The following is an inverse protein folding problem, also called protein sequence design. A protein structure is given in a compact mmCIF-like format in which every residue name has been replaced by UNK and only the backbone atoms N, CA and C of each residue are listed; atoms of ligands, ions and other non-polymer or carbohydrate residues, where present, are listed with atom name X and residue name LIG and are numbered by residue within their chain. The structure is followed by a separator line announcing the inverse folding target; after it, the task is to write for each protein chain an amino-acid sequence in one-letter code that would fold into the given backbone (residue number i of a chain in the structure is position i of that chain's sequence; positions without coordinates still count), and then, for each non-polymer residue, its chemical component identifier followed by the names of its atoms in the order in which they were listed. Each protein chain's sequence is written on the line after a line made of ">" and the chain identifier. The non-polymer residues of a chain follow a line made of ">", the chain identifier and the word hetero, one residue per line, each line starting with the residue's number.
data_IF_712903711063
#
_entry.id   IF_712903711063
#
_cell.length_a   1.000
_cell.length_b   1.000
_cell.length_c   1.000
_cell.angle_alpha   90.00
_cell.angle_beta   90.00
_cell.angle_gamma   90.00
#
_symmetry.space_group_name_H-M   'P 1'
#
loop_
_entity.id
_entity.type
_entity.pdbx_description
1 polymer ?
#
# COMPACT_ATOMS: atom_id res chain seq x y z
N UNK A 1 -2.57 -4.20 -5.48
CA UNK A 1 -2.07 -3.11 -5.15
C UNK A 1 -1.68 -2.01 -6.38
N UNK A 2 -1.70 -0.79 -6.01
CA UNK A 2 -1.22 0.28 -7.75
C UNK A 2 -0.26 1.13 -7.29
N UNK A 3 0.06 0.94 -8.22
CA UNK A 3 1.62 2.15 -7.96
C UNK A 3 0.96 3.69 -8.23
N UNK A 4 1.53 4.15 -7.29
CA UNK A 4 1.51 5.75 -7.83
C UNK A 4 2.82 6.48 -8.02
N UNK A 5 2.79 6.97 -9.00
CA UNK A 5 4.31 7.82 -9.79
C UNK A 5 3.99 9.08 -9.47
N UNK A 6 4.93 9.68 -8.71
CA UNK A 6 5.02 11.30 -8.89
C UNK A 6 5.84 12.14 -8.14
N UNK A 7 6.63 13.03 -9.30
CA UNK A 7 7.75 13.89 -9.12
C UNK A 7 8.96 12.53 -8.77
N UNK A 8 9.05 11.37 -9.47
CA UNK A 8 10.24 10.19 -9.63
C UNK A 8 10.44 9.59 -8.14
N UNK A 9 9.04 10.02 -7.09
CA UNK A 9 8.73 9.07 -5.97
C UNK A 9 7.91 7.87 -6.77
N UNK A 10 7.57 6.65 -5.88
CA UNK A 10 6.94 5.28 -6.49
C UNK A 10 6.55 5.15 -4.85
N UNK A 11 4.79 4.82 -5.06
CA UNK A 11 4.34 4.72 -3.82
C UNK A 11 3.51 4.09 -3.76
N UNK A 12 3.20 2.64 -3.21
CA UNK A 12 2.63 1.41 -3.52
C UNK A 12 1.19 1.48 -3.01
N UNK A 13 -0.11 1.48 -3.36
CA UNK A 13 -1.84 1.62 -2.28
C UNK A 13 -1.89 0.16 -2.27
N UNK A 14 -2.46 -0.13 -1.14
CA UNK A 14 -3.04 -1.37 -1.05
C UNK A 14 -4.01 -1.83 0.17
N UNK A 15 -5.19 -2.35 0.22
CA UNK A 15 -5.79 -3.08 -1.12
C UNK A 15 -6.85 -1.85 -1.94
N UNK A 16 -6.46 -1.72 -3.29
CA UNK A 16 -7.23 -1.27 -3.83
C UNK A 16 -8.17 -2.21 -5.00
N UNK A 17 -8.16 -2.90 -4.74
CA UNK A 17 -9.29 -3.93 -5.62
C UNK A 17 -10.53 -4.57 -4.68
N UNK A 18 -9.65 -5.79 -3.92
CA UNK A 18 -10.76 -7.01 -3.28
C UNK A 18 -11.08 -6.77 -2.17
N UNK A 19 -10.44 -6.36 -1.37
CA UNK A 19 -10.99 -6.52 -0.21
C UNK A 19 -11.65 -5.41 0.14
N UNK A 20 -13.22 -5.17 0.36
CA UNK A 20 -13.78 -4.02 1.00
C UNK A 20 -14.12 -3.27 2.59
N UNK A 21 -13.28 -4.67 3.29
CA UNK A 21 -13.52 -4.08 4.74
C UNK A 21 -12.27 -5.22 5.32
N UNK A 22 -10.70 -5.01 4.85
CA UNK A 22 -10.36 -6.11 5.63
C UNK A 22 -9.88 -6.30 7.57
N UNK A 23 -10.21 -7.58 7.68
CA UNK A 23 -9.65 -7.73 9.00
C UNK A 23 -8.26 -7.78 9.20
N UNK A 24 -7.44 -7.77 10.57
CA UNK A 24 -5.85 -7.78 11.11
C UNK A 24 -5.30 -8.61 10.30
N UNK A 25 -5.67 -9.92 9.54
CA UNK A 25 -4.95 -10.77 9.04
C UNK A 25 -5.13 -10.50 7.82
N UNK A 26 -6.34 -10.27 7.34
CA UNK A 26 -6.48 -9.65 5.72
C UNK A 26 -5.61 -8.36 5.20
N UNK A 27 -5.32 -7.81 6.19
CA UNK A 27 -4.37 -6.27 6.32
C UNK A 27 -2.74 -6.92 6.30
N UNK A 28 -2.18 -7.92 7.19
CA UNK A 28 -0.89 -8.41 7.16
C UNK A 28 -0.68 -8.98 5.99
N UNK A 29 -1.59 -10.19 5.48
CA UNK A 29 -1.61 -11.12 4.03
C UNK A 29 -1.24 -9.85 2.83
N UNK A 30 -2.13 -8.62 2.59
CA UNK A 30 -2.02 -7.47 2.21
C UNK A 30 -0.36 -6.85 2.03
N UNK A 31 -0.08 -6.55 3.16
CA UNK A 31 1.01 -6.44 3.22
C UNK A 31 2.13 -6.97 2.87
N UNK A 32 1.84 -8.00 2.82
CA UNK A 32 3.42 -9.47 3.03
C UNK A 32 3.43 -9.19 1.28
N UNK A 33 2.00 -9.41 0.42
CA UNK A 33 2.05 -9.83 -1.34
C UNK A 33 2.01 -7.76 -1.89
N UNK A 34 1.93 -6.47 -1.26
CA UNK A 34 2.49 -5.71 -1.47
C UNK A 34 3.94 -5.45 -1.37
N UNK A 35 4.53 -6.11 -0.38
CA UNK A 35 5.81 -5.89 -0.06
C UNK A 35 6.36 -7.11 -1.43
N UNK A 36 5.74 -8.16 -2.09
CA UNK A 36 6.23 -8.61 -3.02
C UNK A 36 6.05 -7.99 -4.01
N UNK A 37 5.20 -7.10 -4.60
CA UNK A 37 4.86 -6.27 -5.50
C UNK A 37 6.15 -4.95 -5.64
N UNK A 38 6.41 -4.43 -4.52
CA UNK A 38 7.70 -3.55 -4.41
C UNK A 38 8.99 -4.07 -4.63
N UNK A 39 9.35 -5.59 -4.32
CA UNK A 39 10.76 -6.26 -4.75
C UNK A 39 10.50 -6.24 -6.21
N UNK A 40 9.34 -6.67 -6.70
CA UNK A 40 8.88 -6.95 -8.13
C UNK A 40 9.79 -5.57 -8.71
N UNK A 41 9.27 -4.39 -8.41
CA UNK A 41 9.85 -2.78 -8.48
C UNK A 41 11.25 -2.52 -8.41
N UNK A 42 12.13 -3.61 -8.01
CA UNK A 42 13.24 -2.91 -7.55
C UNK A 42 13.32 -2.73 -6.12
N UNK A 43 12.17 -2.19 -5.25
CA UNK A 43 11.53 -1.44 -4.14
C UNK A 43 12.07 -2.35 -2.61
N UNK A 44 13.20 -1.69 -1.90
CA UNK A 44 12.96 -2.31 -0.42
C UNK A 44 11.97 -1.96 0.21
N UNK A 45 11.05 -2.83 0.71
CA UNK A 45 9.76 -2.72 1.27
C UNK A 45 9.99 -2.20 2.48
N UNK A 46 8.51 -1.21 2.71
CA UNK A 46 8.96 -0.40 3.65
C UNK A 46 7.00 0.08 4.12
N UNK A 47 6.78 -0.40 4.58
CA UNK A 47 5.42 -0.43 5.18
C UNK A 47 4.63 0.01 5.93
N UNK A 48 3.60 0.78 5.87
CA UNK A 48 2.71 1.76 6.59
C UNK A 48 1.30 1.45 6.86
N UNK A 49 0.89 0.84 8.05
CA UNK A 49 -0.44 0.53 7.99
C UNK A 49 -1.11 2.21 8.30
N UNK A 50 -1.52 2.64 7.40
CA UNK A 50 -1.78 4.09 6.93
C UNK A 50 -3.87 3.99 7.74
N UNK A 51 -4.00 4.98 8.92
CA UNK A 51 -5.10 5.59 9.45
C UNK A 51 -5.36 7.08 9.63
N UNK A 52 -6.47 7.40 10.05
CA UNK A 52 -6.41 8.63 10.47
C UNK A 52 -6.39 9.10 11.92
N UNK A 53 -5.39 7.64 12.76
CA UNK A 53 -5.10 7.63 13.63
C UNK A 53 -3.48 7.53 13.86
N UNK A 54 -3.07 7.91 15.01
CA UNK A 54 -1.62 7.68 15.06
C UNK A 54 -1.43 7.46 16.06
N UNK A 55 -0.21 6.00 16.04
CA UNK A 55 -0.52 5.20 17.60
C UNK A 55 -1.10 5.58 18.64
N UNK A 56 -2.60 4.91 18.41
CA UNK A 56 -3.18 5.12 19.73
C UNK A 56 -4.33 6.45 19.75
N UNK A 57 -4.49 7.45 18.87
CA UNK A 57 -5.53 8.69 19.30
C UNK A 57 -5.70 8.94 17.66
N UNK A 58 -6.89 9.66 17.51
CA UNK A 58 -8.00 9.07 18.10
C UNK A 58 -8.36 7.66 18.08
N UNK A 59 -8.92 7.25 18.88
CA UNK A 59 -9.49 5.85 18.85
C UNK A 59 -10.81 5.40 18.18
N UNK A 60 -10.50 4.54 17.33
CA UNK A 60 -11.58 4.12 16.74
C UNK A 60 -11.45 2.75 15.80
N UNK A 61 -12.40 1.73 16.32
CA UNK A 61 -12.76 0.54 15.79
C UNK A 61 -11.80 0.49 14.09
N UNK A 62 -11.98 1.06 13.39
CA UNK A 62 -11.41 1.28 11.89
C UNK A 62 -9.90 1.17 12.40
N UNK A 63 -9.02 2.19 13.58
CA UNK A 63 -7.93 2.62 13.69
C UNK A 63 -7.63 1.07 14.67
N UNK A 64 -8.41 0.60 15.12
CA UNK A 64 -7.81 -0.58 16.45
C UNK A 64 -7.57 -2.05 15.01
N UNK A 65 -8.22 -1.88 14.26
CA UNK A 65 -7.85 -3.00 13.09
C UNK A 65 -6.23 -2.65 12.65
N UNK A 66 -6.07 -1.32 12.08
CA UNK A 66 -4.49 -1.31 11.56
C UNK A 66 -3.66 -1.02 12.69
N UNK A 67 -4.08 -1.30 14.34
CA UNK A 67 -2.78 -1.09 14.93
C UNK A 67 -2.77 -2.80 15.59
N UNK A 68 -3.62 -3.16 15.20
CA UNK A 68 -3.17 -5.05 15.06
C UNK A 68 -2.83 -6.04 14.30
N UNK A 69 -2.82 -5.16 12.88
CA UNK A 69 -1.92 -5.45 11.57
C UNK A 69 -0.78 -6.46 11.69
N UNK A 70 0.29 -4.77 12.28
CA UNK A 70 1.83 -5.54 12.67
C UNK A 70 1.66 -6.53 13.42
N UNK A 71 1.67 -6.18 14.88
CA UNK A 71 1.50 -7.87 15.56
C UNK A 71 1.15 -8.95 14.70
N UNK A 72 0.34 -9.23 13.86
CA UNK A 72 0.05 -10.60 12.53
C UNK A 72 0.93 -10.45 12.12
N UNK A 73 2.06 -9.56 11.30
CA UNK A 73 3.57 -9.73 10.89
C UNK A 73 4.35 -10.10 12.09
N UNK A 74 4.47 -9.74 13.03
CA UNK A 74 5.29 -9.94 13.91
C UNK A 74 5.42 -11.85 14.69
N UNK A 75 4.07 -12.00 14.24
CA UNK A 75 3.95 -13.96 14.80
C UNK A 75 4.25 -14.48 13.18
N UNK A 76 4.49 -13.94 12.00
CA UNK A 76 4.53 -14.44 11.02
C UNK A 76 5.72 -14.13 10.45
N UNK A 77 6.88 -13.44 10.89
CA UNK A 77 8.20 -13.21 10.96
C UNK A 77 8.63 -13.05 9.54
N UNK A 78 8.06 -11.67 8.93
CA UNK A 78 8.81 -10.89 7.84
C UNK A 78 9.83 -10.35 7.70
N UNK A 79 10.33 -10.38 6.41
CA UNK A 79 11.69 -10.12 6.24
C UNK A 79 11.69 -8.57 5.79
N UNK A 80 10.74 -7.43 5.98
CA UNK A 80 10.70 -6.51 5.60
C UNK A 80 9.84 -5.32 6.55
N UNK A 81 10.66 -3.58 6.54
CA UNK A 81 9.88 -3.21 7.78
C UNK A 81 8.78 -2.88 7.74
N UNK A 82 8.09 -2.94 8.50
CA UNK A 82 6.59 -2.28 8.71
C UNK A 82 6.43 -1.53 10.19
N UNK A 83 5.27 -1.12 10.05
CA UNK A 83 4.60 0.14 11.45
C UNK A 83 3.17 0.79 11.11
N UNK A 84 2.29 0.62 12.22
CA UNK A 84 1.38 1.41 12.38
C UNK A 84 0.25 1.02 14.00
N UNK A 85 -0.36 1.41 13.91
CA UNK A 85 -1.46 3.04 13.08
C UNK A 85 -0.73 4.46 12.98
N UNK A 86 -0.52 4.57 11.30
CA UNK A 86 -0.23 5.90 12.00
C UNK A 86 -0.96 7.13 10.68
N UNK A 87 -0.90 7.91 10.17
CA UNK A 87 -1.25 8.93 9.41
C UNK A 87 0.03 8.86 8.08
N UNK A 88 -1.03 9.48 7.41
CA UNK A 88 -0.12 9.58 5.87
C UNK A 88 0.92 10.56 5.54
N UNK A 89 0.61 11.41 6.41
CA UNK A 89 1.74 12.37 7.14
C UNK A 89 3.28 11.65 7.86
N UNK A 90 2.98 10.91 8.64
CA UNK A 90 4.16 10.40 9.20
C UNK A 90 4.22 9.33 8.42
N UNK A 91 3.87 8.54 7.91
CA UNK A 91 4.54 7.65 6.96
C UNK A 91 5.20 8.32 6.08
N UNK A 92 4.82 9.35 5.35
CA UNK A 92 5.36 9.34 3.89
C UNK A 92 6.49 11.18 4.03
N UNK A 93 6.84 11.38 5.45
CA UNK A 93 7.13 12.52 5.95
C UNK A 93 8.57 12.32 6.94
N UNK A 94 9.51 12.12 6.82
CA UNK A 94 10.99 11.92 7.97
C UNK A 94 11.12 12.45 8.95
N UNK A 95 10.61 13.94 8.84
CA UNK A 95 10.73 14.89 9.94
C UNK A 95 9.57 14.71 11.27
N UNK A 96 8.47 14.27 10.38
CA UNK A 96 7.03 13.91 11.05
C UNK A 96 7.30 12.34 11.88
N UNK A 97 7.96 11.36 11.17
CA UNK A 97 7.83 10.25 11.66
C UNK A 97 9.12 10.26 12.96
N UNK A 98 10.49 11.01 12.68
CA UNK A 98 11.27 11.43 13.61
C UNK A 98 10.49 11.40 15.27
N UNK A 99 9.48 12.02 15.15
CA UNK A 99 8.98 12.40 16.51
C UNK A 99 8.18 10.98 17.11
N UNK A 100 8.05 9.64 16.92
CA UNK A 100 8.08 8.55 16.69
C UNK A 100 9.28 7.65 17.17
N UNK A 101 10.50 7.59 17.84
CA UNK A 101 11.37 7.00 18.04
C UNK A 101 11.55 5.52 17.71
N UNK A 102 10.16 5.02 18.60
CA UNK A 102 9.84 3.22 18.20
C UNK A 102 9.04 3.09 17.35
N UNK A 103 9.33 3.85 16.02
CA UNK A 103 9.06 3.19 14.57
C UNK A 103 9.99 2.75 14.49
N UNK A 104 9.49 1.34 13.89
CA UNK A 104 10.45 0.73 13.17
C UNK A 104 10.91 0.87 11.53
N UNK A 105 10.33 1.92 10.98
CA UNK A 105 10.64 2.38 9.70
C UNK A 105 11.88 3.01 9.71
N UNK A 106 13.25 2.57 8.95
CA UNK A 106 14.81 3.49 8.66
C UNK A 106 14.03 4.79 8.02
N UNK A 107 12.91 4.73 6.85
CA UNK A 107 12.86 5.95 6.15
C UNK A 107 10.90 5.82 5.82
N UNK A 108 10.75 6.98 5.05
CA UNK A 108 9.43 7.07 4.43
C UNK A 108 9.02 5.82 3.52
N UNK A 109 7.73 5.57 4.44
CA UNK A 109 6.85 4.01 3.87
C UNK A 109 7.12 4.33 2.19
N UNK A 110 7.19 3.54 1.30
CA UNK A 110 7.02 3.29 -0.13
C UNK A 110 5.96 2.47 -0.34
N UNK A 111 5.11 1.79 0.69
CA UNK A 111 3.67 0.85 0.82
C UNK A 111 2.88 1.64 2.11
N UNK A 112 1.53 1.72 1.21
CA UNK A 112 0.63 2.50 2.52
C UNK A 112 -0.68 1.37 2.54
N UNK A 113 -0.47 0.66 3.15
CA UNK A 113 -1.68 -0.48 3.77
C UNK A 113 -2.93 0.59 4.03
N UNK A 114 -4.01 0.39 3.48
CA UNK A 114 -4.84 1.22 3.84
C UNK A 114 -6.26 0.51 4.38
N UNK A 115 -6.89 1.22 4.97
CA UNK A 115 -7.97 0.32 6.07
C UNK A 115 -9.17 -0.29 5.21
N UNK A 116 -9.45 0.02 4.12
CA UNK A 116 -10.47 -0.11 3.42
C UNK A 116 -10.51 0.06 2.06
N UNK A 117 -11.30 -0.25 1.05
CA UNK A 117 -11.61 -0.10 -0.42
C UNK A 117 -11.45 1.16 -0.80
N UNK A 118 -12.93 1.62 -0.03
CA UNK A 118 -13.13 3.11 0.15
C UNK A 118 -11.92 3.80 -0.25
N UNK A 119 -11.14 3.86 1.15
CA UNK A 119 -9.49 5.07 1.37
C UNK A 119 -8.46 4.84 0.28
N UNK A 120 -8.86 3.38 -0.27
CA UNK A 120 -7.81 3.25 -1.38
C UNK A 120 -8.25 3.83 -2.93
N UNK A 121 -9.52 3.69 -3.40
CA UNK A 121 -9.75 4.54 -4.33
C UNK A 121 -9.91 5.99 -4.09
N UNK A 122 -10.54 6.29 -2.89
CA UNK A 122 -10.54 8.27 -3.18
C UNK A 122 -8.77 8.43 -2.62
N UNK A 123 -8.09 8.23 -1.95
CA UNK A 123 -6.78 8.38 -2.39
C UNK A 123 -6.05 7.98 -3.53
N UNK A 124 -6.18 7.04 -4.28
CA UNK A 124 -5.70 7.09 -5.67
C UNK A 124 -6.13 8.20 -7.21
N UNK A 125 -7.81 8.56 -6.46
CA UNK A 125 -8.26 9.08 -7.43
C UNK A 125 -7.76 10.49 -7.31
N UNK A 126 -7.54 11.03 -6.42
CA UNK A 126 -7.26 12.01 -5.79
C UNK A 126 -5.87 12.28 -6.12
N UNK A 127 -4.84 11.99 -5.87
CA UNK A 127 -4.08 11.75 -6.29
C UNK A 127 -3.80 12.08 -7.83
N UNK A 128 -4.52 11.48 -8.72
CA UNK A 128 -4.48 11.05 -9.90
C UNK A 128 -5.38 12.90 -10.44
N UNK A 129 -6.35 12.92 -10.12
CA UNK A 129 -6.74 14.69 -10.75
C UNK A 129 -6.57 15.03 -9.91
N UNK A 130 -5.82 15.26 -8.75
CA UNK A 130 -5.43 16.87 -8.23
C UNK A 130 -3.89 16.83 -7.92
N UNK A 131 -3.14 15.69 -7.80
CA UNK A 131 -1.92 15.74 -7.66
C UNK A 131 -1.14 15.80 -9.46
N UNK A 132 -1.88 15.45 -10.47
CA UNK A 132 -1.37 14.67 -11.65
C UNK A 132 -0.22 13.65 -11.71
N UNK A 133 -0.61 12.37 -10.85
CA UNK A 133 0.28 11.33 -10.83
C UNK A 133 0.09 10.42 -11.47
N UNK A 134 1.09 9.82 -12.26
CA UNK A 134 0.48 8.62 -12.90
C UNK A 134 0.28 7.45 -12.48
N UNK A 135 -0.52 6.81 -12.24
CA UNK A 135 -1.31 5.69 -11.88
C UNK A 135 -1.37 4.54 -12.76
N UNK A 136 -0.34 3.59 -11.86
CA UNK A 136 -0.49 1.94 -12.30
C UNK A 136 -0.89 0.75 -11.64
N UNK A 137 -2.29 0.16 -12.33
CA UNK A 137 -2.97 -0.65 -11.92
C UNK A 137 -4.46 -0.64 -11.84
N UNK A 138 -5.27 -1.58 -11.06
CA UNK A 138 -4.72 -2.41 -9.98
C UNK A 138 -3.75 -3.49 -10.24
N UNK A 139 -2.72 -3.62 -9.63
CA UNK A 139 -2.02 -4.90 -9.91
C UNK A 139 -2.28 -6.11 -8.70
N UNK A 140 -2.47 -7.01 -9.73
CA UNK A 140 -4.02 -8.05 -8.83
C UNK A 140 -2.72 -9.39 -8.28
N UNK A 141 -2.59 -9.52 -7.21
CA UNK A 141 -1.75 -10.44 -6.91
C UNK A 141 -2.10 -11.71 -5.90
N UNK A 142 -1.28 -12.59 -5.79
CA UNK A 142 -1.45 -13.96 -5.12
C UNK A 142 -2.39 -15.46 -5.96
N UNK A 143 -2.30 -14.99 -7.54
CA UNK A 143 -2.55 -15.84 -8.17
C UNK A 143 -1.37 -16.53 -8.74
N UNK A 144 -2.06 -17.99 -9.19
CA UNK A 144 -0.77 -18.72 -9.53
C UNK A 144 -0.36 -18.74 -11.02
N UNK A 145 -0.95 -18.25 -11.45
CA UNK A 145 -0.62 -17.06 -12.90
C UNK A 145 -0.84 -15.75 -12.95
N UNK A 146 0.09 -15.10 -13.91
CA UNK A 146 -0.05 -13.37 -13.95
C UNK A 146 -1.36 -13.44 -14.90
N UNK A 147 -2.19 -12.10 -14.04
CA UNK A 147 -3.24 -12.35 -14.43
C UNK A 147 -3.28 -10.86 -14.11
N UNK A 148 -3.66 -9.76 -14.75
CA UNK A 148 -3.94 -8.09 -14.75
C UNK A 148 -5.33 -8.23 -15.67
N UNK A 149 -5.93 -6.87 -14.31
CA UNK A 149 -7.52 -6.22 -15.08
C UNK A 149 -7.24 -5.28 -15.80
N UNK A 150 -7.25 -5.17 -16.38
CA UNK A 150 -8.20 -3.29 -17.02
C UNK A 150 -9.69 -3.13 -17.26
N UNK A 151 -9.41 -1.92 -16.77
CA UNK A 151 -11.10 -1.07 -16.97
C UNK A 151 -11.08 -0.88 -18.77
N UNK A 152 -12.54 -0.57 -19.04
CA UNK A 152 -13.29 -0.85 -20.27
C UNK A 152 -12.64 0.61 -20.75
N UNK A 153 -12.60 1.74 -19.40
CA UNK A 153 -11.94 3.07 -20.37
C UNK A 153 -10.50 3.16 -19.72
N UNK A 154 -9.88 1.81 -19.93
CA UNK A 154 -8.34 2.49 -20.02
C UNK A 154 -7.65 2.83 -21.32
N UNK A 155 -6.74 3.70 -20.78
CA UNK A 155 -5.96 4.08 -22.03
C UNK A 155 -4.89 3.19 -22.43
N UNK A 156 -4.59 3.73 -24.11
CA UNK A 156 -3.23 2.41 -24.53
C UNK A 156 -2.13 2.25 -23.61
N UNK A 157 -1.73 3.12 -22.71
CA UNK A 157 -0.72 3.21 -22.13
C UNK A 157 -1.36 2.90 -20.81
N UNK A 158 -2.35 2.57 -20.01
CA UNK A 158 -2.76 1.68 -19.57
C UNK A 158 -2.77 0.48 -19.49
N UNK A 159 -3.17 -0.02 -20.92
CA UNK A 159 -3.29 -1.90 -21.40
C UNK A 159 -1.49 -2.11 -21.18
N UNK A 160 -1.06 -1.19 -22.20
CA UNK A 160 0.79 -1.61 -22.32
C UNK A 160 0.99 -2.15 -20.81
N UNK A 161 1.30 -0.96 -19.87
CA UNK A 161 1.34 -1.40 -18.44
C UNK A 161 1.09 -2.21 -18.08
N UNK A 162 0.22 -2.57 -18.20
CA UNK A 162 -0.94 -3.89 -17.35
C UNK A 162 -0.27 -5.53 -18.21
N UNK A 163 0.06 -5.55 -19.37
CA UNK A 163 0.70 -6.32 -20.20
C UNK A 163 1.83 -6.39 -19.92
N UNK A 164 2.98 -5.46 -19.40
CA UNK A 164 4.32 -5.48 -19.08
C UNK A 164 4.56 -6.33 -17.74
N UNK A 165 3.23 -5.84 -16.99
CA UNK A 165 3.46 -6.53 -15.46
C UNK A 165 3.33 -7.87 -15.76
N UNK A 166 2.13 -8.05 -16.42
CA UNK A 166 1.73 -9.42 -16.54
C UNK A 166 2.98 -10.60 -17.36
N UNK A 167 3.89 -9.88 -18.40
CA UNK A 167 4.55 -10.68 -18.53
C UNK A 167 5.89 -10.78 -17.85
N UNK A 168 6.24 -9.80 -17.17
CA UNK A 168 7.04 -9.58 -15.84
C UNK A 168 6.96 -10.18 -14.77
N UNK A 169 5.62 -11.07 -14.70
CA UNK A 169 4.92 -11.96 -13.55
C UNK A 169 4.64 -10.92 -12.17
N UNK A 170 5.03 -9.85 -12.39
CA UNK A 170 4.72 -8.84 -10.98
C UNK A 170 3.13 -8.98 -10.61
N UNK A 171 3.37 -9.77 -9.41
CA UNK A 171 2.15 -9.83 -8.57
C UNK A 171 1.51 -10.94 -8.25
#
# INVERSE_FOLDING_TARGET
>A
VTALLHKGRIVLIADTLVHEWPDEVDLANIAVKAAGVARNLGLEPRVAFVSFSTFGYPVSERATKMHAAPKVLDKMGVDFEYEGEMTVDVALNAEVMAQYPFCRLSGPANILVVPARHSASISVKLMQEMAGATVIGPILTGVKKPIQICSTNSTVNDILNMAVMAACKVG
#
